data_IF_519328228289
#
_entry.id   IF_519328228289
#
_cell.length_a   1.000
_cell.length_b   1.000
_cell.length_c   1.000
_cell.angle_alpha   90.00
_cell.angle_beta   90.00
_cell.angle_gamma   90.00
#
_symmetry.space_group_name_H-M   'P 1'
#
loop_
_entity.id
_entity.type
_entity.pdbx_description
1 polymer ?
#
# COMPACT_ATOMS: atom_id res chain seq x y z
N UNK A 1 29.78 -21.44 -28.40
CA UNK A 1 28.56 -21.97 -27.88
C UNK A 1 28.52 -21.49 -26.35
N UNK A 2 28.75 -21.91 -25.38
CA UNK A 2 28.67 -21.48 -24.29
C UNK A 2 28.63 -20.17 -23.56
N UNK A 3 29.35 -19.22 -24.46
CA UNK A 3 29.82 -17.69 -24.01
C UNK A 3 28.18 -16.96 -24.82
N UNK A 4 27.63 -17.43 -26.11
CA UNK A 4 26.34 -16.95 -26.41
C UNK A 4 25.08 -17.16 -25.62
N UNK A 5 25.27 -18.59 -25.30
CA UNK A 5 24.42 -18.75 -24.00
C UNK A 5 24.47 -17.72 -23.02
N UNK A 6 25.21 -17.93 -22.39
CA UNK A 6 25.28 -16.73 -21.02
C UNK A 6 24.89 -15.34 -21.53
N UNK A 7 25.61 -14.78 -22.62
CA UNK A 7 25.03 -12.96 -23.14
C UNK A 7 23.28 -13.28 -23.48
N UNK A 8 23.03 -14.09 -23.91
CA UNK A 8 21.53 -14.06 -24.20
C UNK A 8 20.40 -14.33 -22.34
N UNK A 9 21.26 -15.10 -21.89
CA UNK A 9 20.51 -15.10 -20.26
C UNK A 9 20.63 -14.01 -19.89
N UNK A 10 22.00 -13.09 -19.77
CA UNK A 10 21.93 -12.07 -18.89
C UNK A 10 20.87 -10.55 -19.35
N UNK A 11 21.36 -10.45 -21.22
CA UNK A 11 20.32 -9.78 -21.94
C UNK A 11 18.57 -10.20 -21.34
N UNK A 12 18.10 -11.26 -21.07
CA UNK A 12 16.83 -11.44 -21.15
C UNK A 12 16.28 -11.33 -20.28
N UNK A 13 17.55 -11.31 -18.67
CA UNK A 13 17.21 -11.39 -17.35
C UNK A 13 16.95 -9.48 -16.87
N UNK A 14 18.17 -8.41 -17.79
CA UNK A 14 18.26 -7.16 -17.64
C UNK A 14 16.82 -6.83 -18.54
N UNK A 15 16.13 -6.98 -19.26
CA UNK A 15 15.08 -6.80 -19.80
C UNK A 15 13.98 -6.85 -18.94
N UNK A 16 13.33 -8.52 -18.68
CA UNK A 16 12.89 -8.68 -17.51
C UNK A 16 12.95 -7.46 -16.61
N UNK A 17 13.87 -7.37 -15.77
CA UNK A 17 13.88 -6.50 -14.20
C UNK A 17 13.93 -4.99 -14.58
N UNK A 18 14.11 -4.64 -16.07
CA UNK A 18 13.23 -3.32 -16.86
C UNK A 18 12.11 -3.28 -16.28
N UNK A 19 11.08 -3.92 -16.95
CA UNK A 19 10.00 -4.16 -17.08
C UNK A 19 9.11 -4.05 -15.76
N UNK A 20 9.46 -4.82 -15.07
CA UNK A 20 9.09 -4.93 -13.14
C UNK A 20 9.64 -3.57 -12.76
N UNK A 21 10.37 -3.00 -12.73
CA UNK A 21 10.92 -1.86 -12.57
C UNK A 21 9.59 -0.36 -12.81
N UNK A 22 9.79 -0.55 -14.13
CA UNK A 22 8.25 0.26 -14.57
C UNK A 22 7.09 -0.28 -14.00
N UNK A 23 6.51 -1.47 -14.01
CA UNK A 23 5.06 -1.43 -13.53
C UNK A 23 5.19 -1.06 -12.23
N UNK A 24 6.71 -1.55 -11.58
CA UNK A 24 6.59 -1.04 -9.67
C UNK A 24 6.58 0.61 -9.69
N UNK A 25 6.81 1.17 -10.30
CA UNK A 25 6.60 2.44 -10.63
C UNK A 25 5.13 2.97 -11.17
N UNK A 26 4.68 2.60 -11.85
CA UNK A 26 3.61 3.05 -12.35
C UNK A 26 2.28 2.45 -11.54
N UNK A 27 2.46 1.06 -10.79
CA UNK A 27 1.80 0.63 -9.66
C UNK A 27 1.97 1.82 -8.45
N UNK A 28 3.22 2.30 -7.99
CA UNK A 28 2.97 3.17 -6.66
C UNK A 28 2.59 4.85 -7.42
N UNK A 29 2.97 5.21 -8.72
CA UNK A 29 1.99 6.67 -8.86
C UNK A 29 0.64 6.30 -9.12
N UNK A 30 -0.24 5.14 -9.01
CA UNK A 30 -1.37 4.99 -9.14
C UNK A 30 -1.81 4.57 -7.48
N UNK A 31 -1.09 4.64 -6.84
CA UNK A 31 -1.29 4.08 -5.25
C UNK A 31 -1.60 5.45 -4.72
N UNK A 32 -0.62 6.36 -5.13
CA UNK A 32 -0.33 8.03 -4.37
C UNK A 32 -1.80 8.08 -5.66
N UNK A 33 -1.76 8.44 -6.23
CA UNK A 33 -2.84 9.31 -6.79
C UNK A 33 -4.26 8.94 -6.20
N UNK A 34 -4.64 7.24 -6.00
CA UNK A 34 -5.99 6.98 -5.05
C UNK A 34 -5.82 7.41 -3.69
N UNK A 35 -4.55 7.34 -2.96
CA UNK A 35 -4.38 8.09 -1.75
C UNK A 35 -4.39 9.29 -1.74
N UNK A 36 -4.07 10.11 -2.35
CA UNK A 36 -4.82 12.01 -2.39
C UNK A 36 -6.51 11.90 -3.01
N UNK A 37 -6.90 11.33 -3.81
CA UNK A 37 -8.59 11.23 -3.94
C UNK A 37 -9.12 10.73 -2.72
N UNK A 38 -8.60 9.71 -1.71
CA UNK A 38 -9.01 9.00 -0.95
C UNK A 38 -8.83 9.49 0.46
N UNK A 39 -8.18 10.62 0.85
CA UNK A 39 -8.30 11.52 1.58
C UNK A 39 -8.95 12.70 1.35
N UNK A 40 -9.21 13.29 -0.04
CA UNK A 40 -9.84 14.64 -0.12
C UNK A 40 -11.63 13.92 0.22
N UNK A 41 -11.42 13.15 0.11
CA UNK A 41 -13.37 12.19 -0.18
C UNK A 41 -13.30 12.14 1.63
N UNK A 42 -12.50 11.47 1.84
CA UNK A 42 -12.77 11.54 3.66
C UNK A 42 -12.49 12.78 4.26
N UNK A 43 -11.98 13.53 3.76
CA UNK A 43 -11.86 14.65 4.41
C UNK A 43 -13.20 15.88 4.64
N UNK A 44 -13.70 15.34 3.43
CA UNK A 44 -15.38 15.83 3.38
C UNK A 44 -16.49 15.49 4.15
N UNK A 45 -16.19 14.92 5.27
CA UNK A 45 -16.97 14.87 6.64
C UNK A 45 -16.88 15.77 7.21
N UNK A 46 -15.30 16.67 7.50
CA UNK A 46 -15.17 17.89 8.43
C UNK A 46 -16.07 19.26 7.52
N UNK A 47 -16.59 18.94 6.37
CA UNK A 47 -17.07 20.24 5.39
C UNK A 47 -19.06 19.44 6.03
N UNK A 48 -19.25 18.64 6.08
CA UNK A 48 -20.54 18.31 6.40
C UNK A 48 -20.59 16.67 6.11
N UNK A 49 -20.98 16.27 7.25
CA UNK A 49 -21.62 14.65 6.94
C UNK A 49 -22.42 14.28 5.80
N UNK A 50 -23.05 15.02 5.62
CA UNK A 50 -24.12 15.13 4.16
C UNK A 50 -23.46 15.32 2.83
N UNK A 51 -22.22 15.64 2.97
CA UNK A 51 -21.69 15.93 1.62
C UNK A 51 -20.62 14.06 1.54
N UNK A 52 -20.09 13.78 2.38
CA UNK A 52 -19.73 12.54 2.28
C UNK A 52 -20.57 11.46 2.62
N UNK A 53 -21.50 11.66 2.88
CA UNK A 53 -23.07 10.91 2.75
C UNK A 53 -22.76 10.66 0.82
N UNK A 54 -22.88 11.87 0.78
CA UNK A 54 -23.34 12.04 -1.00
C UNK A 54 -22.34 11.19 -1.71
N UNK A 55 -21.01 11.63 -1.48
CA UNK A 55 -19.88 11.20 -2.56
C UNK A 55 -20.03 9.56 -2.31
N UNK A 56 -20.24 8.69 -0.75
CA UNK A 56 -20.42 7.38 -0.50
C UNK A 56 -21.55 6.76 -1.50
N UNK A 57 -22.91 7.58 -1.23
CA UNK A 57 -23.71 6.92 -2.41
C UNK A 57 -23.53 7.13 -3.88
N UNK A 58 -22.74 8.35 -3.94
CA UNK A 58 -21.97 8.10 -5.57
C UNK A 58 -20.93 7.14 -6.31
N UNK A 59 -20.13 6.70 -4.72
CA UNK A 59 -19.26 5.23 -5.15
C UNK A 59 -20.00 4.09 -5.37
N UNK A 60 -21.25 3.61 -4.77
CA UNK A 60 -21.49 2.70 -3.90
C UNK A 60 -22.60 2.48 -5.98
N UNK A 61 -23.46 3.41 -5.83
CA UNK A 61 -24.14 3.29 -7.09
C UNK A 61 -23.41 3.00 -8.26
N UNK A 62 -22.46 3.72 -8.32
CA UNK A 62 -21.38 3.61 -9.78
C UNK A 62 -20.36 2.14 -9.66
N UNK A 63 -20.97 1.40 -8.44
CA UNK A 63 -20.33 0.00 -8.14
C UNK A 63 -18.46 0.63 -8.08
N UNK A 64 -18.02 1.42 -8.07
CA UNK A 64 -16.51 1.95 -7.38
C UNK A 64 -16.15 1.40 -6.27
N UNK A 65 -17.13 1.28 -5.31
CA UNK A 65 -16.55 1.10 -3.90
C UNK A 65 -16.18 -0.65 -3.88
N UNK A 66 -16.90 -1.46 -4.52
CA UNK A 66 -17.27 -2.86 -4.62
C UNK A 66 -16.35 -3.51 -5.36
N UNK A 67 -16.08 -2.51 -6.52
CA UNK A 67 -15.15 -3.06 -7.67
C UNK A 67 -13.42 -2.85 -7.27
N UNK A 68 -13.62 -1.25 -7.01
CA UNK A 68 -12.44 -0.37 -6.86
C UNK A 68 -11.53 -0.59 -5.51
N UNK A 69 -12.50 -1.18 -5.03
CA UNK A 69 -11.35 -1.58 -2.82
C UNK A 69 -10.89 -2.82 -3.27
N UNK A 70 -11.30 -3.75 -4.15
CA UNK A 70 -10.46 -5.27 -4.48
C UNK A 70 -9.44 -4.93 -5.28
N UNK A 71 -9.50 -3.96 -6.36
CA UNK A 71 -8.82 -3.66 -7.23
C UNK A 71 -7.67 -3.15 -6.45
N UNK A 72 -7.55 -1.93 -5.63
CA UNK A 72 -7.09 -1.23 -5.06
C UNK A 72 -6.09 -2.29 -3.94
N UNK A 73 -6.76 -3.14 -3.44
CA UNK A 73 -5.99 -4.29 -2.81
C UNK A 73 -4.77 -5.16 -3.63
N UNK A 74 -5.66 -5.59 -4.60
CA UNK A 74 -4.38 -6.53 -5.80
C UNK A 74 -3.52 -5.99 -5.88
N UNK A 75 -3.41 -4.06 -6.21
CA UNK A 75 -2.69 -3.44 -6.83
C UNK A 75 -1.78 -3.15 -6.11
N UNK A 76 -2.12 -2.62 -4.75
CA UNK A 76 -0.89 -2.67 -3.64
C UNK A 76 -0.58 -3.94 -3.29
N UNK A 77 -0.96 -5.02 -3.23
CA UNK A 77 -0.26 -6.31 -3.22
C UNK A 77 1.03 -6.48 -3.94
N UNK A 78 0.16 -5.99 -5.34
CA UNK A 78 1.31 -6.59 -6.35
C UNK A 78 2.46 -5.37 -6.35
N UNK A 79 2.43 -4.06 -6.09
CA UNK A 79 3.03 -3.53 -5.64
C UNK A 79 4.33 -3.28 -4.74
N UNK A 80 3.42 -4.36 -3.73
CA UNK A 80 4.09 -4.50 -2.37
C UNK A 80 5.26 -5.67 -3.07
N UNK A 81 5.05 -6.99 -3.79
CA UNK A 81 6.11 -8.15 -3.84
C UNK A 81 6.78 -7.44 -5.18
N UNK A 82 6.63 -6.56 -5.91
CA UNK A 82 7.72 -6.07 -7.14
C UNK A 82 8.68 -5.52 -6.22
N UNK A 83 8.26 -4.52 -5.27
CA UNK A 83 9.02 -3.59 -4.54
C UNK A 83 10.39 -4.53 -3.29
N UNK A 84 9.12 -5.76 -2.67
CA UNK A 84 10.31 -6.79 -1.94
C UNK A 84 11.11 -7.62 -2.76
N UNK A 85 11.14 -7.85 -3.91
CA UNK A 85 12.17 -8.32 -5.00
C UNK A 85 13.35 -7.61 -4.48
N UNK A 86 13.57 -6.33 -4.10
CA UNK A 86 15.09 -5.60 -4.13
C UNK A 86 15.98 -5.59 -2.65
N UNK A 87 14.66 -6.45 -1.55
CA UNK A 87 14.71 -5.94 0.01
C UNK A 87 15.87 -7.45 -0.16
N UNK A 88 16.61 -7.41 1.12
CA UNK A 88 17.18 -7.99 1.12
C UNK A 88 16.78 -9.22 2.57
N UNK A 89 16.55 -10.40 2.24
CA UNK A 89 15.57 -10.96 2.80
C UNK A 89 16.71 -12.22 3.63
N UNK A 90 18.12 -12.59 2.96
CA UNK A 90 18.68 -13.31 3.84
C UNK A 90 19.09 -12.89 4.91
N UNK A 91 19.26 -13.35 5.89
CA UNK A 91 20.23 -13.23 7.28
C UNK A 91 21.32 -12.62 7.19
N UNK A 92 22.02 -13.18 6.53
CA UNK A 92 23.26 -12.61 5.92
C UNK A 92 23.50 -11.10 5.19
N UNK A 93 22.79 -11.10 4.19
CA UNK A 93 22.21 -9.58 3.48
C UNK A 93 21.70 -8.60 4.91
N UNK A 94 20.99 -8.95 5.66
CA UNK A 94 20.15 -8.44 6.25
C UNK A 94 21.61 -7.80 7.23
N UNK A 95 22.17 -8.75 8.03
CA UNK A 95 23.25 -8.27 8.77
C UNK A 95 24.39 -7.57 8.45
N UNK A 96 25.00 -7.24 6.75
CA UNK A 96 25.41 -6.67 6.25
C UNK A 96 25.19 -5.78 5.83
N UNK A 97 23.80 -5.58 5.46
CA UNK A 97 23.39 -4.07 5.36
C UNK A 97 22.90 -3.42 6.64
N UNK A 98 22.65 -3.80 7.72
CA UNK A 98 22.94 -3.50 9.38
C UNK A 98 24.22 -2.80 9.79
N UNK A 99 25.21 -3.57 9.32
CA UNK A 99 26.95 -3.34 9.34
C UNK A 99 27.53 -1.98 8.29
N UNK A 100 26.34 -2.13 7.03
CA UNK A 100 26.98 -1.06 6.18
C UNK A 100 26.25 0.55 6.96
N UNK A 101 25.10 0.74 7.31
CA UNK A 101 24.11 1.44 7.96
C UNK A 101 24.76 2.29 9.13
N UNK A 102 25.58 1.57 9.70
CA UNK A 102 25.89 1.95 11.13
C UNK A 102 27.13 2.58 10.37
N UNK A 103 28.28 1.83 9.69
CA UNK A 103 29.51 2.71 9.33
C UNK A 103 29.35 3.72 8.36
N UNK A 104 28.52 4.08 7.54
CA UNK A 104 28.43 5.25 6.80
C UNK A 104 27.46 6.39 7.00
N UNK A 105 26.80 6.30 7.86
CA UNK A 105 26.09 7.09 9.20
C UNK A 105 24.91 7.69 7.94
N UNK A 106 24.60 8.02 6.90
CA UNK A 106 24.38 8.30 5.61
C UNK A 106 22.53 8.29 5.95
N UNK A 107 22.04 9.54 5.91
CA UNK A 107 20.77 10.00 5.72
C UNK A 107 19.82 8.61 5.37
N UNK A 108 19.90 8.90 3.71
CA UNK A 108 19.54 7.67 3.01
C UNK A 108 18.97 6.51 3.17
N UNK A 109 20.41 5.62 3.76
CA UNK A 109 20.23 4.11 4.17
C UNK A 109 19.17 4.08 5.28
N UNK A 110 19.08 5.29 6.30
CA UNK A 110 18.22 5.14 7.59
C UNK A 110 16.50 5.39 7.14
N UNK A 111 16.39 6.18 6.27
CA UNK A 111 15.42 6.96 5.77
C UNK A 111 14.78 5.63 4.70
N UNK A 112 15.26 5.00 3.98
CA UNK A 112 15.15 4.07 3.30
C UNK A 112 14.64 2.56 4.16
N UNK A 113 15.20 1.84 5.30
CA UNK A 113 14.72 1.91 6.31
C UNK A 113 13.44 1.62 7.31
N UNK A 114 13.04 3.32 7.34
CA UNK A 114 11.91 3.46 8.13
C UNK A 114 10.89 3.66 6.82
N UNK A 115 11.27 3.49 5.59
CA UNK A 115 10.12 3.58 4.10
C UNK A 115 9.86 1.67 4.51
N UNK A 116 10.90 1.19 4.41
CA UNK A 116 10.48 -0.06 4.39
C UNK A 116 9.48 -0.74 5.54
N UNK A 117 9.91 -0.03 6.67
CA UNK A 117 8.85 -0.49 8.08
C UNK A 117 7.65 0.08 7.94
N UNK A 118 8.07 1.58 7.44
CA UNK A 118 6.20 2.08 7.11
C UNK A 118 5.42 1.21 6.24
N UNK A 119 6.03 0.93 5.29
CA UNK A 119 5.17 0.04 3.81
C UNK A 119 4.49 -1.07 4.28
N UNK A 120 5.25 -1.65 5.59
CA UNK A 120 4.69 -2.97 5.77
C UNK A 120 3.29 -2.48 6.76
N UNK A 121 3.65 -1.81 7.51
CA UNK A 121 2.76 -1.10 8.18
C UNK A 121 1.34 -0.40 7.67
N UNK A 122 1.76 0.23 6.62
CA UNK A 122 0.84 0.02 5.63
C UNK A 122 0.08 -0.76 4.97
N UNK A 123 0.27 -1.63 4.19
CA UNK A 123 0.10 -3.05 3.65
C UNK A 123 -0.97 -3.70 5.12
N UNK A 124 -0.18 -3.91 5.77
CA UNK A 124 -1.49 -4.57 7.07
C UNK A 124 -2.88 -3.61 7.36
N UNK A 125 -2.42 -2.28 7.90
CA UNK A 125 -3.48 -1.69 8.55
C UNK A 125 -4.22 -1.45 6.79
N UNK A 126 -4.29 -1.06 5.46
CA UNK A 126 -4.65 -0.50 4.53
C UNK A 126 -5.71 -2.05 4.21
N UNK A 127 -5.37 -3.25 4.14
CA UNK A 127 -5.84 -4.61 3.41
C UNK A 127 -7.21 -4.55 4.80
N UNK A 128 -6.36 -4.51 6.60
CA UNK A 128 -7.52 -4.39 7.19
C UNK A 128 -8.62 -3.72 6.77
N UNK A 129 -8.49 -2.34 6.46
CA UNK A 129 -9.35 -1.11 6.43
C UNK A 129 -9.95 -1.63 5.21
N UNK A 130 -9.74 -1.97 4.47
CA UNK A 130 -10.37 -2.35 2.97
C UNK A 130 -11.29 -3.79 3.24
N UNK A 131 -10.85 -4.95 3.94
CA UNK A 131 -11.49 -5.47 4.28
C UNK A 131 -12.97 -5.34 4.99
N UNK A 132 -12.65 -3.97 5.60
CA UNK A 132 -13.49 -4.16 6.81
C UNK A 132 -14.72 -2.96 6.17
N UNK A 133 -14.56 -2.32 5.21
CA UNK A 133 -15.07 -1.43 4.48
C UNK A 133 -16.01 -2.25 3.59
N UNK A 134 -15.70 -3.27 2.82
CA UNK A 134 -16.19 -3.91 2.33
C UNK A 134 -17.37 -5.49 2.95
N UNK A 135 -16.78 -5.22 4.08
CA UNK A 135 -17.33 -5.92 5.07
C UNK A 135 -18.82 -5.19 5.86
N UNK A 136 -18.37 -4.05 5.40
CA UNK A 136 -19.84 -2.93 6.07
C UNK A 136 -20.25 -2.24 5.38
N UNK A 137 -20.61 -2.48 3.89
CA UNK A 137 -21.36 -1.98 3.06
C UNK A 137 -23.31 -1.77 3.53
N UNK A 138 -23.93 -0.54 2.82
CA UNK A 138 -23.33 0.13 2.78
C UNK A 138 -22.59 1.55 3.80
N UNK A 139 -21.42 1.88 2.96
CA UNK A 139 -20.80 3.23 3.88
C UNK A 139 -21.51 4.36 4.26
N UNK A 140 -21.64 4.97 5.48
CA UNK A 140 -22.03 6.06 5.70
C UNK A 140 -21.71 7.12 6.84
N UNK A 141 -21.56 8.36 7.25
CA UNK A 141 -20.85 8.75 8.06
C UNK A 141 -21.17 8.26 9.41
N UNK A 142 -22.71 8.15 9.92
CA UNK A 142 -23.02 7.38 11.30
C UNK A 142 -22.27 6.42 11.71
N UNK A 143 -22.59 5.19 10.37
CA UNK A 143 -22.05 3.93 10.69
C UNK A 143 -20.34 4.16 10.70
N UNK A 144 -19.67 4.63 10.17
CA UNK A 144 -18.31 5.29 10.21
C UNK A 144 -17.93 5.64 11.98
N UNK A 145 -18.73 6.51 12.17
CA UNK A 145 -18.28 7.52 13.35
C UNK A 145 -18.60 6.13 15.02
N UNK A 146 -20.23 5.56 14.39
CA UNK A 146 -20.31 4.44 15.58
C UNK A 146 -18.98 3.01 15.58
N UNK A 147 -18.28 3.25 14.49
CA UNK A 147 -17.54 1.80 14.83
C UNK A 147 -16.42 2.15 15.45
N UNK A 148 -16.22 3.69 15.98
CA UNK A 148 -14.90 4.73 16.11
C UNK A 148 -15.30 4.06 18.09
N UNK A 149 -16.48 5.10 17.90
CA UNK A 149 -16.95 4.91 18.94
C UNK A 149 -17.17 3.81 20.14
N UNK A 150 -17.36 2.67 19.12
CA UNK A 150 -17.77 1.12 19.76
C UNK A 150 -16.26 0.28 19.94
N UNK A 151 -15.81 0.63 19.16
CA UNK A 151 -13.93 0.33 19.72
C UNK A 151 -13.37 1.35 21.04
N UNK A 152 -13.82 2.11 21.24
CA UNK A 152 -13.07 2.75 22.45
C UNK A 152 -14.27 2.31 23.56
N UNK A 153 -15.78 2.19 23.67
CA UNK A 153 -16.04 1.21 24.95
C UNK A 153 -15.68 0.08 24.80
N UNK A 154 -15.63 -0.73 24.10
CA UNK A 154 -15.33 -1.86 23.82
C UNK A 154 -13.71 -2.06 25.21
N UNK A 155 -12.92 -1.11 25.05
CA UNK A 155 -11.63 -0.92 25.96
C UNK A 155 -11.71 -0.65 27.37
N UNK A 156 -13.08 0.03 27.42
CA UNK A 156 -13.60 0.57 29.10
C UNK A 156 -14.71 -0.16 30.12
N UNK A 157 -15.06 -1.25 29.50
CA UNK A 157 -15.29 -3.04 30.28
C UNK A 157 -14.54 -3.61 30.89
N UNK A 158 -13.37 -3.32 30.95
CA UNK A 158 -12.27 -4.87 31.56
C UNK A 158 -11.85 -4.16 32.85
#
# INVERSE_FOLDING_TARGET
>A
MAQANITSHVRLRNHISGYTDVIQMLTGVLLCCFVLMHMVLVSSVILSPKIMDSLAVFLETSYLAQIGGPIILLVMILHFILAARKMPFSPLELREFWRQAKMMHHMDTWLWLVQVATAIVILVMASAHVINILSNLPISADKSAAAIQGGIDRKSVV
#
